data_IF_584215155043
#
_entry.id   IF_584215155043
#
_cell.length_a   1.000
_cell.length_b   1.000
_cell.length_c   1.000
_cell.angle_alpha   90.00
_cell.angle_beta   90.00
_cell.angle_gamma   90.00
#
_symmetry.space_group_name_H-M   'P 1'
#
loop_
_entity.id
_entity.type
_entity.pdbx_description
1 polymer ?
#
# COMPACT_ATOMS: atom_id res chain seq x y z
N UNK A 1 14.60 -2.26 19.56
CA UNK A 1 14.43 -0.85 18.91
C UNK A 1 12.93 -0.88 18.66
N UNK A 2 12.56 0.59 18.75
CA UNK A 2 11.03 1.03 18.74
C UNK A 2 10.50 0.75 17.33
N UNK A 3 9.54 1.23 16.69
CA UNK A 3 9.10 1.60 15.44
C UNK A 3 10.05 2.82 15.42
N UNK A 4 9.36 3.70 15.84
CA UNK A 4 9.81 5.01 15.85
C UNK A 4 11.75 5.64 15.39
N UNK A 5 12.71 4.72 16.15
CA UNK A 5 13.69 4.58 15.95
C UNK A 5 14.13 3.76 14.43
N UNK A 6 13.08 2.78 14.39
CA UNK A 6 13.87 2.05 12.82
C UNK A 6 13.37 3.18 11.55
N UNK A 7 12.47 3.77 11.76
CA UNK A 7 11.96 4.93 10.33
C UNK A 7 12.95 6.04 10.82
N UNK A 8 13.22 6.43 11.83
CA UNK A 8 14.49 7.45 11.60
C UNK A 8 15.94 7.39 11.62
N UNK A 9 16.14 5.56 11.78
CA UNK A 9 17.19 5.36 11.32
C UNK A 9 16.96 5.00 9.26
N UNK A 10 16.02 5.58 8.65
CA UNK A 10 15.77 5.15 7.32
C UNK A 10 15.23 3.88 6.96
N UNK A 11 14.76 3.38 7.77
CA UNK A 11 14.09 1.75 7.37
C UNK A 11 13.12 2.12 6.96
N UNK A 12 12.20 1.30 5.80
CA UNK A 12 11.06 1.38 4.88
C UNK A 12 10.47 0.10 5.93
N UNK A 13 9.17 0.46 5.84
CA UNK A 13 8.14 -0.61 6.72
C UNK A 13 7.70 -1.17 6.07
N UNK A 14 7.07 -2.36 5.89
CA UNK A 14 6.67 -3.20 5.28
C UNK A 14 5.25 -4.10 6.65
N UNK A 15 4.21 -3.75 5.89
CA UNK A 15 3.52 -4.04 7.11
C UNK A 15 2.60 -5.65 6.97
N UNK A 16 2.94 -6.47 8.29
CA UNK A 16 2.36 -7.87 8.34
C UNK A 16 1.11 -7.86 9.32
N UNK A 17 0.42 -9.15 9.50
CA UNK A 17 -0.89 -9.28 10.00
C UNK A 17 0.19 -9.44 11.35
N UNK A 18 0.30 -10.51 11.37
CA UNK A 18 1.92 -11.03 12.63
C UNK A 18 2.67 -9.93 13.02
N UNK A 19 3.21 -9.53 12.28
CA UNK A 19 4.73 -8.99 12.02
C UNK A 19 4.78 -8.26 11.11
N UNK A 20 5.51 -6.61 11.21
CA UNK A 20 5.97 -5.97 10.44
C UNK A 20 7.56 -6.32 10.20
N UNK A 21 8.01 -5.93 8.92
CA UNK A 21 9.23 -6.17 8.39
C UNK A 21 9.87 -4.36 7.99
N UNK A 22 11.08 -4.66 8.44
CA UNK A 22 11.93 -3.07 7.98
C UNK A 22 13.25 -3.67 7.40
N UNK A 23 13.35 -2.46 6.35
CA UNK A 23 14.57 -2.81 5.24
C UNK A 23 14.68 -1.81 4.78
N UNK A 24 16.26 -2.07 5.15
CA UNK A 24 17.02 -0.35 4.82
C UNK A 24 17.86 -1.31 3.52
N UNK A 25 18.22 -0.19 2.80
CA UNK A 25 18.61 -0.81 1.23
C UNK A 25 20.18 -0.55 1.20
N UNK A 26 20.73 0.70 1.86
CA UNK A 26 21.87 1.07 1.75
C UNK A 26 22.69 0.22 2.87
N UNK A 27 22.10 -0.51 3.98
CA UNK A 27 23.03 -1.50 4.73
C UNK A 27 22.82 -2.89 4.29
N UNK A 28 21.99 -3.52 2.65
CA UNK A 28 21.77 -4.47 2.28
C UNK A 28 22.69 -4.85 1.57
N UNK A 29 23.83 -5.65 1.66
CA UNK A 29 24.89 -6.16 0.87
C UNK A 29 24.77 -8.01 0.14
N UNK A 30 23.51 -8.49 0.50
CA UNK A 30 23.15 -9.48 -0.30
C UNK A 30 21.58 -9.84 -0.52
N UNK A 31 20.87 -9.15 -1.12
CA UNK A 31 19.22 -8.95 -0.74
C UNK A 31 18.80 -10.45 -1.81
N UNK A 32 20.31 -10.95 -2.84
CA UNK A 32 19.44 -12.21 -3.40
C UNK A 32 19.38 -13.47 -2.17
N UNK A 33 19.60 -13.40 -1.15
CA UNK A 33 19.70 -14.67 0.18
C UNK A 33 18.67 -14.59 0.33
N UNK A 34 17.58 -13.38 0.57
CA UNK A 34 16.67 -13.14 1.06
C UNK A 34 15.68 -13.71 0.27
N UNK A 35 15.80 -13.86 -1.42
CA UNK A 35 14.96 -13.87 -2.21
C UNK A 35 15.31 -15.33 -2.58
N UNK A 36 16.20 -15.63 -2.27
CA UNK A 36 16.27 -17.41 -2.25
C UNK A 36 15.97 -18.15 -0.87
N UNK A 37 16.09 -17.62 -0.03
CA UNK A 37 15.59 -18.10 1.17
C UNK A 37 13.63 -18.21 1.23
N UNK A 38 13.09 -17.00 1.06
CA UNK A 38 11.65 -17.71 0.75
C UNK A 38 11.29 -16.73 0.08
N UNK A 39 10.77 -16.88 -1.50
CA UNK A 39 10.77 -16.18 -2.37
C UNK A 39 8.98 -16.09 -1.96
N UNK A 40 8.23 -16.60 -1.23
CA UNK A 40 6.64 -15.55 -0.91
C UNK A 40 6.98 -14.67 -0.36
N UNK A 41 7.82 -14.68 0.87
CA UNK A 41 7.84 -12.99 1.14
C UNK A 41 9.06 -12.25 0.86
N UNK A 42 9.86 -12.77 -0.04
CA UNK A 42 10.82 -11.97 -0.66
C UNK A 42 10.61 -11.18 -2.38
N UNK A 43 10.27 -10.93 -2.61
CA UNK A 43 10.29 -11.31 -4.18
C UNK A 43 10.04 -9.93 -4.94
N UNK A 44 11.66 -10.14 -5.75
CA UNK A 44 12.36 -8.88 -6.58
C UNK A 44 11.57 -8.16 -7.62
N UNK A 45 10.38 -9.16 -8.05
CA UNK A 45 9.25 -9.03 -9.27
C UNK A 45 8.23 -8.29 -8.73
N UNK A 46 7.93 -8.08 -7.31
CA UNK A 46 6.69 -8.10 -6.68
C UNK A 46 7.20 -6.00 -6.38
N UNK A 47 6.00 -5.25 -6.16
CA UNK A 47 6.09 -3.91 -5.95
C UNK A 47 4.80 -4.39 -4.44
N UNK A 48 4.86 -4.11 -3.23
CA UNK A 48 6.13 -4.33 -2.68
C UNK A 48 6.71 -5.87 -2.70
N UNK A 49 8.44 -5.75 -2.84
CA UNK A 49 9.31 -6.96 -3.13
C UNK A 49 9.27 -7.53 -1.88
N UNK A 50 8.88 -7.14 -0.50
CA UNK A 50 8.26 -7.46 0.74
C UNK A 50 7.10 -7.84 0.98
N UNK A 51 7.00 -9.16 1.39
CA UNK A 51 5.35 -9.54 1.66
C UNK A 51 5.35 -10.15 3.12
N UNK A 52 5.45 -9.62 4.32
CA UNK A 52 5.50 -10.38 5.43
C UNK A 52 4.85 -11.84 5.85
N UNK A 53 3.49 -11.34 5.47
CA UNK A 53 2.16 -12.51 5.36
C UNK A 53 2.50 -13.66 4.05
N UNK A 54 3.80 -13.42 3.18
CA UNK A 54 3.94 -14.49 2.04
C UNK A 54 4.41 -16.06 3.16
N UNK A 55 4.53 -15.86 4.79
CA UNK A 55 5.37 -16.62 5.68
C UNK A 55 3.84 -16.55 6.92
N UNK A 56 3.36 -17.98 6.63
CA UNK A 56 2.08 -17.79 7.94
C UNK A 56 3.14 -17.84 9.62
N UNK A 57 3.99 -18.70 9.40
CA UNK A 57 5.05 -18.77 10.55
C UNK A 57 5.45 -17.98 11.04
N UNK A 58 5.76 -16.98 12.13
CA UNK A 58 6.18 -16.03 12.31
C UNK A 58 7.80 -16.28 12.60
N UNK A 59 7.80 -17.33 13.19
CA UNK A 59 9.18 -18.33 13.06
C UNK A 59 10.22 -18.35 12.43
N UNK A 60 9.78 -18.80 11.23
CA UNK A 60 10.13 -18.67 10.12
C UNK A 60 10.60 -17.53 9.96
N UNK A 61 9.79 -16.81 9.88
CA UNK A 61 10.23 -15.47 9.07
C UNK A 61 11.16 -14.33 10.01
N UNK A 62 11.09 -14.68 11.41
CA UNK A 62 11.96 -13.87 12.11
C UNK A 62 13.46 -14.81 11.88
N UNK A 63 13.81 -15.91 11.98
CA UNK A 63 14.89 -16.98 11.27
C UNK A 63 15.50 -16.73 10.13
N UNK A 64 14.61 -16.03 9.29
CA UNK A 64 15.02 -15.63 8.18
C UNK A 64 15.96 -14.41 7.95
N UNK A 65 15.15 -13.33 8.98
CA UNK A 65 15.67 -12.21 9.02
C UNK A 65 16.84 -11.91 10.11
N UNK A 66 16.86 -12.88 10.99
CA UNK A 66 18.12 -13.27 11.81
C UNK A 66 19.17 -13.29 11.17
N UNK A 67 19.46 -13.93 10.03
CA UNK A 67 20.36 -14.41 9.18
C UNK A 67 20.53 -13.14 8.42
N UNK A 68 19.92 -11.88 8.25
CA UNK A 68 20.49 -10.79 7.79
C UNK A 68 22.13 -10.58 8.40
N UNK A 69 23.38 -10.83 7.69
CA UNK A 69 24.65 -10.36 8.61
C UNK A 69 24.72 -8.86 8.71
N UNK A 70 24.04 -7.92 7.77
CA UNK A 70 24.56 -6.12 7.62
C UNK A 70 23.05 -5.66 8.22
N UNK A 71 22.56 -6.39 8.81
CA UNK A 71 21.57 -5.93 9.84
C UNK A 71 20.11 -4.96 9.28
N UNK A 72 20.49 -5.11 7.62
CA UNK A 72 19.71 -4.18 7.08
C UNK A 72 18.02 -4.87 7.03
N UNK A 73 17.53 -5.93 7.65
CA UNK A 73 16.43 -6.46 8.45
C UNK A 73 16.06 -6.64 9.56
N UNK A 74 14.87 -5.69 10.06
CA UNK A 74 14.39 -5.62 11.21
C UNK A 74 12.91 -6.27 11.07
N UNK A 75 12.33 -6.37 12.40
CA UNK A 75 11.02 -6.48 12.43
C UNK A 75 10.49 -6.13 13.67
N UNK A 76 9.66 -6.18 14.16
CA UNK A 76 8.11 -6.14 15.17
C UNK A 76 7.54 -6.46 15.20
N UNK A 77 6.72 -7.66 16.10
CA UNK A 77 6.00 -8.56 15.96
C UNK A 77 4.85 -7.69 17.01
N UNK A 78 3.38 -7.89 16.34
CA UNK A 78 2.09 -7.56 17.00
C UNK A 78 1.83 -8.52 18.19
N UNK A 79 1.26 -7.77 19.56
CA UNK A 79 0.88 -8.18 20.53
C UNK A 79 -0.71 -9.30 20.10
N UNK A 80 -0.87 -9.24 18.81
CA UNK A 80 -1.76 -10.33 18.37
C UNK A 80 -2.02 -10.35 17.13
N UNK A 81 -2.83 -10.90 16.12
CA UNK A 81 -2.77 -10.65 14.99
C UNK A 81 -3.85 -9.42 14.50
N UNK A 82 -2.94 -8.12 13.96
CA UNK A 82 -3.14 -6.85 13.57
C UNK A 82 -4.44 -7.73 11.90
N UNK A 83 -5.09 -7.30 11.79
CA UNK A 83 -6.30 -7.72 10.77
C UNK A 83 -5.87 -7.32 9.56
N UNK A 84 -4.77 -7.88 8.99
CA UNK A 84 -4.44 -7.88 7.33
C UNK A 84 -5.17 -8.06 6.58
N UNK A 85 -5.43 -6.70 5.57
CA UNK A 85 -6.46 -5.78 4.83
C UNK A 85 -7.35 -5.63 4.94
N UNK A 86 -7.79 -5.08 6.19
CA UNK A 86 -8.98 -4.32 6.74
C UNK A 86 -8.40 -2.71 6.71
N UNK A 87 -9.29 -2.35 5.85
CA UNK A 87 -8.76 -0.73 5.48
C UNK A 87 -10.81 0.24 5.83
N UNK A 88 -10.76 0.81 6.60
CA UNK A 88 -11.32 2.46 6.46
C UNK A 88 -11.37 3.01 5.57
N UNK A 89 -12.55 3.14 4.57
CA UNK A 89 -12.21 4.39 3.76
C UNK A 89 -13.09 5.92 4.24
N UNK A 90 -12.15 6.71 4.35
CA UNK A 90 -12.47 7.93 4.66
C UNK A 90 -12.95 9.02 3.61
N UNK A 91 -13.71 9.83 3.78
CA UNK A 91 -14.09 11.27 2.85
C UNK A 91 -14.21 12.05 3.31
N UNK A 92 -13.23 12.89 2.45
CA UNK A 92 -13.17 14.67 2.67
C UNK A 92 -14.00 15.11 1.27
N UNK A 93 -13.41 16.56 1.54
CA UNK A 93 -14.46 17.44 0.57
C UNK A 93 -14.25 16.69 -1.19
N UNK A 94 -12.32 17.11 -1.11
CA UNK A 94 -11.43 16.26 -2.39
C UNK A 94 -10.39 15.77 -2.04
N UNK A 95 -10.86 14.57 -1.55
CA UNK A 95 -9.84 13.65 -0.92
C UNK A 95 -10.34 12.30 -0.52
N UNK A 96 -10.23 11.20 -0.32
CA UNK A 96 -10.44 10.06 -0.57
C UNK A 96 -9.47 9.35 0.31
N UNK A 97 -9.12 8.78 1.41
CA UNK A 97 -8.02 7.94 2.04
C UNK A 97 -8.70 7.03 2.90
N UNK A 98 -7.56 5.68 2.89
CA UNK A 98 -7.74 4.52 3.53
C UNK A 98 -6.97 4.67 4.35
N UNK A 99 -7.70 4.41 5.95
CA UNK A 99 -7.06 3.84 6.96
C UNK A 99 -6.83 2.95 7.49
N UNK A 100 -5.62 2.38 8.33
CA UNK A 100 -5.49 1.02 8.73
C UNK A 100 -6.20 0.61 9.93
N UNK A 101 -6.19 -0.15 10.63
CA UNK A 101 -6.52 -0.84 12.07
C UNK A 101 -5.91 0.06 12.85
N UNK A 102 -4.88 0.49 12.69
CA UNK A 102 -3.72 0.95 13.68
C UNK A 102 -3.82 2.84 13.34
N UNK A 103 -4.55 2.92 12.32
CA UNK A 103 -4.96 4.50 12.26
C UNK A 103 -3.71 4.71 11.24
N UNK A 104 -2.94 4.14 10.87
CA UNK A 104 -2.11 4.80 9.55
C UNK A 104 -2.86 4.53 8.24
N UNK A 105 -2.40 5.72 7.79
CA UNK A 105 -2.67 6.14 6.42
C UNK A 105 -2.24 5.49 5.26
N UNK A 106 -2.64 4.37 4.46
CA UNK A 106 -2.52 3.74 3.26
C UNK A 106 -1.92 4.08 1.98
N UNK A 107 -2.83 4.88 2.15
CA UNK A 107 -2.80 5.95 0.85
C UNK A 107 -4.12 7.09 0.43
N UNK A 108 -4.13 7.64 -0.19
CA UNK A 108 -5.05 8.65 -1.06
C UNK A 108 -5.18 9.42 -1.96
N UNK A 109 -6.38 9.74 -2.69
CA UNK A 109 -6.84 10.13 -3.85
C UNK A 109 -7.19 11.47 -3.68
N UNK A 110 -6.85 12.29 -4.53
CA UNK A 110 -7.14 13.63 -4.65
C UNK A 110 -8.03 14.20 -6.19
N UNK A 111 -8.99 14.71 -5.84
CA UNK A 111 -9.46 15.18 -7.04
C UNK A 111 -10.11 16.97 -6.82
N UNK A 112 -10.40 17.54 -7.93
CA UNK A 112 -10.76 18.61 -8.13
C UNK A 112 -12.25 18.92 -8.09
N UNK A 113 -13.28 19.52 -7.52
CA UNK A 113 -14.62 20.11 -8.13
C UNK A 113 -14.78 20.97 -9.34
N UNK A 114 -15.11 20.52 -10.85
CA UNK A 114 -15.04 21.43 -12.00
C UNK A 114 -16.56 21.04 -12.25
N UNK A 115 -16.84 22.92 -11.98
CA UNK A 115 -18.42 22.68 -11.52
C UNK A 115 -19.55 21.37 -10.93
N UNK A 116 -20.53 21.45 -11.20
CA UNK A 116 -21.24 20.29 -10.15
C UNK A 116 -21.08 18.78 -11.09
N UNK A 117 -20.53 19.24 -12.28
CA UNK A 117 -20.78 17.36 -12.89
C UNK A 117 -19.72 16.79 -12.99
N UNK A 118 -18.32 17.32 -12.95
CA UNK A 118 -16.64 16.59 -12.96
C UNK A 118 -16.21 16.58 -11.82
N UNK A 119 -15.44 15.70 -11.67
CA UNK A 119 -14.24 14.51 -10.32
C UNK A 119 -12.74 14.90 -11.00
N UNK A 120 -12.22 16.18 -11.00
CA UNK A 120 -10.58 15.91 -12.06
C UNK A 120 -10.00 15.10 -11.15
N UNK A 121 -9.65 13.59 -11.03
CA UNK A 121 -8.58 13.05 -10.38
C UNK A 121 -6.91 13.43 -10.54
N UNK A 122 -6.40 14.07 -9.89
CA UNK A 122 -5.44 14.90 -10.38
C UNK A 122 -4.09 13.92 -9.45
N UNK A 123 -4.35 13.06 -8.35
CA UNK A 123 -3.28 12.68 -7.61
C UNK A 123 -3.85 11.21 -7.36
N UNK A 124 -3.04 10.04 -7.09
CA UNK A 124 -3.27 8.99 -6.23
C UNK A 124 -2.06 8.53 -5.65
N UNK A 125 -1.89 8.06 -4.99
CA UNK A 125 -0.78 7.68 -3.87
C UNK A 125 -1.18 6.90 -3.15
N UNK A 126 -0.09 5.61 -3.15
CA UNK A 126 -0.06 4.56 -1.58
C UNK A 126 1.30 4.27 -1.01
N UNK A 127 1.17 4.78 0.21
CA UNK A 127 2.26 4.71 0.92
C UNK A 127 3.23 3.26 0.82
N UNK A 128 4.27 3.55 0.62
CA UNK A 128 4.78 2.77 -0.13
C UNK A 128 5.19 1.02 0.80
N UNK A 129 4.47 1.53 2.42
CA UNK A 129 4.83 -0.17 2.79
C UNK A 129 3.35 -1.23 2.67
N UNK A 130 2.34 -0.11 1.86
CA UNK A 130 0.67 -0.73 1.38
C UNK A 130 1.01 -0.79 0.09
N UNK A 131 2.19 -0.66 -0.91
CA UNK A 131 1.99 -0.81 -2.44
C UNK A 131 1.75 -2.11 -2.33
N UNK A 132 0.87 -2.65 -3.29
CA UNK A 132 0.82 -4.23 -3.77
C UNK A 132 -0.19 -4.73 -2.86
N UNK A 133 -0.79 -3.92 -1.71
CA UNK A 133 -1.86 -4.66 -1.03
C UNK A 133 -3.63 -4.16 -2.13
N UNK A 134 -3.37 -3.65 -2.87
CA UNK A 134 -4.44 -3.37 -3.98
C UNK A 134 -5.65 -2.05 -3.00
N UNK A 135 -4.69 -1.35 -2.48
CA UNK A 135 -4.89 0.26 -1.79
C UNK A 135 -4.92 1.08 -3.15
N UNK A 136 -4.52 0.97 -4.06
CA UNK A 136 -4.61 2.12 -5.03
C UNK A 136 -6.03 1.64 -6.37
N UNK A 137 -6.41 0.02 -6.26
CA UNK A 137 -7.42 -0.05 -6.05
C UNK A 137 -8.79 0.60 -5.80
N UNK A 138 -8.55 0.02 -4.24
CA UNK A 138 -9.66 0.22 -3.39
C UNK A 138 -9.74 2.11 -3.04
N UNK A 139 -8.81 2.87 -3.16
CA UNK A 139 -9.22 4.23 -3.70
C UNK A 139 -9.53 4.87 -4.97
N UNK A 140 -9.72 4.17 -5.99
CA UNK A 140 -10.30 4.28 -7.40
C UNK A 140 -11.52 3.69 -7.01
N UNK A 141 -11.58 2.84 -6.61
CA UNK A 141 -13.20 2.28 -6.43
C UNK A 141 -13.88 2.94 -5.49
N UNK A 142 -13.50 3.41 -4.48
CA UNK A 142 -14.31 4.92 -3.67
C UNK A 142 -14.05 5.80 -4.55
N UNK A 143 -13.84 6.77 -5.30
CA UNK A 143 -13.89 7.65 -6.02
C UNK A 143 -15.07 6.96 -7.20
N UNK A 144 -14.74 6.19 -7.85
CA UNK A 144 -16.35 5.81 -8.84
C UNK A 144 -17.12 5.67 -8.04
N UNK A 145 -17.47 4.83 -6.78
CA UNK A 145 -19.04 4.86 -6.01
C UNK A 145 -18.91 6.49 -5.84
N UNK A 146 -18.16 7.12 -5.70
CA UNK A 146 -18.52 8.58 -4.79
C UNK A 146 -19.75 9.09 -5.97
N UNK A 147 -18.44 9.27 -7.46
CA UNK A 147 -18.64 9.72 -8.50
C UNK A 147 -20.04 8.90 -9.17
N UNK A 148 -20.32 7.96 -9.02
CA UNK A 148 -21.99 7.27 -9.23
C UNK A 148 -23.25 7.92 -8.36
N UNK A 149 -22.71 7.87 -7.25
CA UNK A 149 -23.65 8.45 -5.83
C UNK A 149 -23.97 10.10 -6.00
N UNK A 150 -23.23 10.52 -6.85
CA UNK A 150 -23.27 12.41 -7.22
C UNK A 150 -24.05 12.14 -8.45
N UNK A 151 -24.06 11.26 -9.32
CA UNK A 151 -24.10 11.39 -10.76
C UNK A 151 -23.12 12.28 -11.72
N UNK A 152 -22.25 11.87 -11.01
CA UNK A 152 -20.79 13.13 -12.03
C UNK A 152 -19.63 11.93 -12.88
N UNK A 153 -19.10 12.76 -13.28
CA UNK A 153 -18.05 12.20 -14.35
C UNK A 153 -16.92 12.18 -13.80
N UNK A 154 -15.49 11.35 -14.14
CA UNK A 154 -14.32 11.71 -13.90
C UNK A 154 -13.55 11.69 -14.96
N UNK A 155 -12.71 12.77 -14.71
CA UNK A 155 -11.49 13.19 -15.67
C UNK A 155 -10.23 12.71 -14.87
N UNK A 156 -9.75 11.49 -15.57
CA UNK A 156 -8.44 11.27 -14.61
C UNK A 156 -7.33 11.97 -15.47
N UNK A 157 -6.87 12.60 -14.65
CA UNK A 157 -5.52 13.32 -15.07
C UNK A 157 -4.24 12.16 -14.81
N UNK A 158 -4.09 11.72 -13.22
CA UNK A 158 -3.60 10.98 -12.81
C UNK A 158 -2.68 9.80 -13.70
N UNK A 159 -2.20 9.61 -14.06
CA UNK A 159 -1.40 8.77 -15.21
C UNK A 159 -2.00 7.02 -14.62
N UNK A 160 -1.56 6.83 -13.07
CA UNK A 160 -2.48 5.65 -12.76
C UNK A 160 -4.10 5.11 -12.45
N UNK A 161 -4.72 6.85 -12.01
CA UNK A 161 -6.39 6.48 -12.49
C UNK A 161 -6.62 6.38 -13.57
N UNK A 162 -5.99 7.09 -14.54
CA UNK A 162 -5.78 6.99 -15.71
C UNK A 162 -5.97 5.91 -16.58
N UNK A 163 -4.79 4.87 -16.01
CA UNK A 163 -4.74 3.44 -16.67
C UNK A 163 -5.54 2.54 -16.01
N UNK A 164 -6.28 2.44 -14.60
CA UNK A 164 -6.99 2.02 -14.35
C UNK A 164 -8.75 1.80 -14.86
N UNK A 165 -9.23 3.24 -14.96
CA UNK A 165 -10.14 3.36 -15.60
C UNK A 165 -10.38 2.92 -16.67
N UNK A 166 -9.35 3.77 -17.51
CA UNK A 166 -9.71 3.54 -19.40
C UNK A 166 -9.50 1.79 -19.72
N UNK A 167 -8.71 0.96 -18.56
CA UNK A 167 -8.61 -0.70 -18.75
C UNK A 167 -9.80 -0.78 -17.68
N UNK A 168 -10.63 -0.88 -17.30
CA UNK A 168 -11.53 -1.27 -16.40
C UNK A 168 -13.09 -0.74 -17.12
N UNK A 169 -13.81 -1.55 -18.05
CA UNK A 169 -14.98 -1.60 -18.46
C UNK A 169 -16.30 -1.10 -17.79
N UNK A 170 -15.69 -1.77 -16.74
CA UNK A 170 -16.82 -1.83 -15.67
C UNK A 170 -16.54 0.34 -14.74
N UNK A 171 -15.96 0.46 -15.02
CA UNK A 171 -15.70 1.95 -14.64
C UNK A 171 -15.93 3.25 -15.96
N UNK A 172 -16.23 2.54 -17.47
CA UNK A 172 -16.75 3.63 -18.51
C UNK A 172 -17.45 4.47 -18.18
N UNK A 173 -18.99 4.24 -17.67
CA UNK A 173 -20.05 4.31 -16.83
C UNK A 173 -19.99 6.42 -16.11
N UNK A 174 -18.62 6.08 -15.33
CA UNK A 174 -18.05 7.57 -15.16
C UNK A 174 -17.33 8.03 -15.89
N UNK A 175 -16.97 7.77 -16.46
CA UNK A 175 -15.87 8.19 -17.30
C UNK A 175 -16.21 9.33 -17.89
N UNK A 176 -15.68 10.77 -18.10
CA UNK A 176 -15.99 11.68 -19.08
C UNK A 176 -14.96 11.72 -20.08
N UNK A 177 -16.01 11.66 -21.15
CA UNK A 177 -14.88 11.37 -23.08
C UNK A 177 -14.89 12.63 -23.16
#
# INVERSE_FOLDING_TARGET
MTEKELLAKGYRKYYGTVMDVYFRLDLCIHSAVCVKGNRSVFNVRKRPWILPDGEPEKENLMALIHRCPSGALQYIVHNGMRGGNKMRVEHEENRIYLMNEEDIEAGEILFDNVGEDILVVNHTYVHDGFSGQGVGKKLITAVVERARKENRKIRPVCEFAQAILTKNEDYHDVLEK
#
